data_IF_628970369130
#
_entry.id   IF_628970369130
#
_cell.length_a   1.000
_cell.length_b   1.000
_cell.length_c   1.000
_cell.angle_alpha   90.00
_cell.angle_beta   90.00
_cell.angle_gamma   90.00
#
_symmetry.space_group_name_H-M   'P 1'
#
loop_
_entity.id
_entity.type
_entity.pdbx_description
1 polymer ?
#
# COMPACT_ATOMS: atom_id res chain seq x y z
N UNK A 1 8.60 8.71 7.33
CA UNK A 1 9.42 7.32 7.38
C UNK A 1 9.86 7.71 5.68
N UNK A 2 10.80 7.52 4.60
CA UNK A 2 10.94 8.20 3.71
C UNK A 2 10.45 6.60 2.59
N UNK A 3 9.47 7.70 1.62
CA UNK A 3 8.75 6.44 0.79
C UNK A 3 9.51 5.68 0.08
N UNK A 4 9.24 4.53 -0.22
CA UNK A 4 10.16 3.83 -0.68
C UNK A 4 10.28 4.39 -2.25
N UNK A 5 9.19 4.96 -3.14
CA UNK A 5 9.46 5.50 -3.87
C UNK A 5 10.85 6.41 -3.92
N UNK A 6 11.08 7.76 -2.91
CA UNK A 6 12.25 8.48 -2.65
C UNK A 6 13.15 7.98 -3.06
N UNK A 7 13.58 6.27 -1.77
CA UNK A 7 14.50 5.93 -1.66
C UNK A 7 14.95 5.04 -3.40
N UNK A 8 13.80 4.76 -4.16
CA UNK A 8 14.44 4.47 -5.28
C UNK A 8 14.83 5.82 -6.50
N UNK A 9 13.88 6.55 -6.34
CA UNK A 9 13.94 7.63 -6.93
C UNK A 9 15.85 8.23 -6.38
N UNK A 10 16.08 7.75 -5.36
CA UNK A 10 17.62 8.42 -4.94
C UNK A 10 18.95 7.35 -5.49
N UNK A 11 18.58 6.11 -5.72
CA UNK A 11 19.08 5.13 -6.41
C UNK A 11 19.33 5.47 -7.93
N UNK A 12 18.19 5.77 -8.61
CA UNK A 12 18.61 6.36 -10.11
C UNK A 12 19.08 7.15 -9.70
N UNK A 13 18.66 8.60 -9.46
CA UNK A 13 19.82 9.85 -9.39
C UNK A 13 21.24 8.87 -9.73
N UNK A 14 21.60 8.46 -8.03
CA UNK A 14 22.78 8.03 -7.77
C UNK A 14 23.74 7.26 -8.94
N UNK A 15 22.53 6.32 -9.81
CA UNK A 15 22.85 5.81 -10.99
C UNK A 15 23.89 6.32 -11.88
N UNK A 16 23.04 7.64 -12.34
CA UNK A 16 23.41 8.71 -13.43
C UNK A 16 24.29 9.27 -13.09
N UNK A 17 25.06 9.71 -11.58
CA UNK A 17 26.01 10.76 -11.15
C UNK A 17 27.25 9.72 -11.25
N UNK A 18 26.97 7.70 -10.97
CA UNK A 18 28.27 7.23 -11.32
C UNK A 18 29.22 6.89 -12.33
N UNK A 19 28.06 7.56 -13.75
CA UNK A 19 28.63 7.52 -14.85
C UNK A 19 28.60 5.60 -15.29
N UNK A 20 27.67 4.65 -14.43
CA UNK A 20 27.43 3.69 -14.91
C UNK A 20 27.25 2.88 -16.10
N UNK A 21 28.44 2.43 -16.82
CA UNK A 21 28.39 2.21 -18.26
C UNK A 21 27.29 1.92 -18.82
N UNK A 22 26.66 2.16 -19.24
CA UNK A 22 25.23 1.04 -20.09
C UNK A 22 25.76 0.22 -20.64
N UNK A 23 27.14 0.12 -21.46
CA UNK A 23 27.46 -0.74 -21.96
C UNK A 23 28.38 -2.03 -21.43
N UNK A 24 28.60 -1.87 -19.74
CA UNK A 24 29.00 -3.16 -19.23
C UNK A 24 27.95 -3.67 -18.74
N UNK A 25 28.09 -5.13 -18.56
CA UNK A 25 26.98 -6.39 -18.47
C UNK A 25 26.67 -5.68 -17.02
N UNK A 26 27.41 -5.43 -15.88
CA UNK A 26 27.01 -5.23 -14.79
C UNK A 26 26.30 -3.88 -14.30
N UNK A 27 26.70 -3.04 -15.17
CA UNK A 27 26.15 -2.01 -15.20
C UNK A 27 24.77 -1.78 -16.09
N UNK A 28 24.37 -2.47 -17.03
CA UNK A 28 23.07 -3.04 -17.45
C UNK A 28 22.41 -4.18 -16.36
N UNK A 29 22.52 -4.60 -16.20
CA UNK A 29 22.09 -5.52 -14.72
C UNK A 29 21.39 -4.11 -13.36
N UNK A 30 22.49 -3.95 -13.14
CA UNK A 30 22.19 -3.14 -12.00
C UNK A 30 20.60 -2.07 -12.28
N UNK A 31 20.88 -1.21 -13.59
CA UNK A 31 20.07 -0.55 -13.79
C UNK A 31 18.34 -1.25 -14.09
N UNK A 32 18.52 -2.48 -14.60
CA UNK A 32 17.67 -2.92 -14.68
C UNK A 32 16.85 -3.27 -13.44
N UNK A 33 17.87 -3.64 -11.98
CA UNK A 33 17.30 -3.82 -10.90
C UNK A 33 16.88 -2.76 -10.25
N UNK A 34 17.27 -1.63 -10.47
CA UNK A 34 16.97 -0.41 -10.01
C UNK A 34 15.38 0.16 -10.64
N UNK A 35 15.17 -0.15 -12.06
CA UNK A 35 14.08 0.16 -12.53
C UNK A 35 12.75 -1.43 -11.85
N UNK A 36 12.94 -1.96 -11.78
CA UNK A 36 12.45 -3.14 -11.13
C UNK A 36 11.98 -2.38 -9.58
N UNK A 37 13.06 -2.27 -8.75
CA UNK A 37 12.20 -1.81 -8.02
C UNK A 37 11.71 -0.24 -8.01
N UNK A 38 11.58 0.23 -8.63
CA UNK A 38 10.62 1.38 -9.14
C UNK A 38 9.15 1.20 -9.34
N UNK A 39 9.07 0.08 -9.95
CA UNK A 39 8.00 -0.60 -10.88
C UNK A 39 7.56 -1.40 -9.19
N UNK A 40 8.11 -1.79 -8.12
CA UNK A 40 7.94 -3.03 -7.06
C UNK A 40 7.14 -1.62 -6.17
N UNK A 41 8.08 -0.04 -6.51
CA UNK A 41 7.58 0.70 -5.42
C UNK A 41 6.39 0.98 -5.70
N UNK A 42 5.71 1.52 -7.14
CA UNK A 42 4.23 1.73 -7.27
C UNK A 42 3.03 0.59 -7.06
N UNK A 43 3.78 -0.54 -7.01
CA UNK A 43 2.98 -1.63 -6.99
C UNK A 43 3.02 -2.10 -5.01
N UNK A 44 3.94 -1.35 -4.45
CA UNK A 44 3.52 -1.39 -2.98
C UNK A 44 2.57 -0.18 -2.64
N UNK A 45 2.39 0.83 -3.36
CA UNK A 45 1.64 2.01 -3.40
C UNK A 45 -0.03 1.56 -3.45
N UNK A 46 0.03 1.10 -4.44
CA UNK A 46 -1.31 0.74 -4.79
C UNK A 46 -2.28 -0.77 -4.07
N UNK A 47 -0.87 -1.32 -3.45
CA UNK A 47 -1.36 -2.28 -2.56
C UNK A 47 -1.64 -1.09 -0.80
N UNK A 48 -1.23 -0.17 -0.76
CA UNK A 48 -1.19 0.33 0.69
C UNK A 48 -2.95 1.12 0.34
N UNK A 49 -2.95 1.80 -0.91
CA UNK A 49 -4.40 2.45 -1.28
C UNK A 49 -5.77 0.84 -1.43
N UNK A 50 -5.32 -0.33 -1.68
CA UNK A 50 -6.55 -0.94 -1.65
C UNK A 50 -6.47 -1.25 0.13
N UNK A 51 -5.78 -1.20 0.98
CA UNK A 51 -5.53 -1.80 1.96
C UNK A 51 -6.62 -0.92 2.91
N UNK A 52 -6.35 0.83 2.18
CA UNK A 52 -6.96 1.69 3.43
C UNK A 52 -8.47 1.78 2.97
N UNK A 53 -8.79 1.62 1.61
CA UNK A 53 -10.31 1.42 0.85
C UNK A 53 -10.67 -0.27 1.70
N UNK A 54 -10.37 -1.00 2.08
CA UNK A 54 -10.43 -2.43 2.98
C UNK A 54 -10.98 -1.76 3.90
N UNK A 55 -10.19 -1.45 4.77
CA UNK A 55 -10.33 -0.58 6.06
C UNK A 55 -11.44 0.18 6.36
N UNK A 56 -11.60 1.04 5.35
CA UNK A 56 -12.94 1.98 5.73
C UNK A 56 -14.29 0.92 5.06
N UNK A 57 -14.02 0.15 4.06
CA UNK A 57 -15.13 -1.22 4.01
C UNK A 57 -15.24 -2.05 5.17
N UNK A 58 -14.44 -2.47 6.18
CA UNK A 58 -14.60 -2.83 7.27
C UNK A 58 -15.33 -1.96 8.38
N UNK A 59 -14.76 -1.00 8.34
CA UNK A 59 -15.49 0.04 9.56
C UNK A 59 -17.05 0.06 9.15
N UNK A 60 -17.32 0.42 7.59
CA UNK A 60 -18.64 0.78 7.40
C UNK A 60 -19.68 -0.53 7.92
N UNK A 61 -18.82 -1.98 7.62
CA UNK A 61 -19.47 -2.84 7.97
C UNK A 61 -19.61 -2.98 9.37
N UNK A 62 -18.58 -2.81 10.50
CA UNK A 62 -18.58 -2.67 12.00
C UNK A 62 -19.48 -2.19 12.30
N UNK A 63 -20.06 -0.50 12.08
CA UNK A 63 -20.84 0.18 11.98
C UNK A 63 -22.44 -0.23 11.35
N UNK A 64 -22.62 -0.84 10.49
CA UNK A 64 -24.12 -1.23 9.94
C UNK A 64 -24.28 -2.56 10.77
N UNK A 65 -23.61 -3.41 11.36
CA UNK A 65 -23.78 -4.50 12.72
C UNK A 65 -23.71 -4.13 13.83
N UNK A 66 -23.44 -2.73 14.46
CA UNK A 66 -23.82 -2.31 15.44
C UNK A 66 -25.02 -1.61 15.37
N UNK A 67 -25.65 -1.06 14.54
CA UNK A 67 -27.29 -0.33 14.33
C UNK A 67 -27.90 -1.72 14.44
N UNK A 68 -27.34 -3.02 13.48
CA UNK A 68 -28.65 -3.79 13.69
C UNK A 68 -28.49 -4.58 15.12
N UNK A 69 -27.37 -4.49 15.69
CA UNK A 69 -27.41 -5.07 17.41
C UNK A 69 -28.50 -4.35 17.81
N UNK A 70 -28.10 -3.30 17.70
CA UNK A 70 -28.92 -2.23 18.76
C UNK A 70 -30.60 -2.38 18.43
N UNK A 71 -30.62 -2.44 17.41
CA UNK A 71 -32.55 -2.94 16.64
C UNK A 71 -32.98 -4.35 17.26
N UNK A 72 -32.03 -5.40 16.98
CA UNK A 72 -32.48 -6.33 17.89
C UNK A 72 -32.23 -6.64 18.70
N UNK A 73 -31.11 -6.34 19.67
CA UNK A 73 -31.00 -6.35 21.23
C UNK A 73 -31.49 -5.69 21.84
N UNK A 74 -32.08 -4.19 21.84
CA UNK A 74 -33.08 -3.54 22.45
C UNK A 74 -34.76 -4.17 21.96
N UNK A 75 -34.85 -4.89 20.64
CA UNK A 75 -36.14 -5.14 20.74
C UNK A 75 -36.70 -6.55 21.68
N UNK A 76 -35.52 -7.45 21.55
CA UNK A 76 -35.67 -8.71 22.27
C UNK A 76 -35.68 -7.79 24.27
N UNK A 77 -34.91 -7.45 24.32
CA UNK A 77 -35.07 -6.62 26.35
C UNK A 77 -36.34 -6.19 26.68
N UNK A 78 -37.02 -5.86 25.70
CA UNK A 78 -38.15 -5.06 26.03
C UNK A 78 -39.58 -5.86 26.07
N UNK A 79 -39.52 -6.99 25.93
CA UNK A 79 -40.28 -7.67 25.93
C UNK A 79 -40.60 -9.22 26.48
N UNK A 80 -39.30 -9.39 27.39
CA UNK A 80 -38.93 -10.28 28.59
C UNK A 80 -38.85 -9.82 29.74
N UNK A 81 -39.64 -9.19 30.02
CA UNK A 81 -39.82 -8.69 31.38
C UNK A 81 -40.86 -7.73 31.65
#
# INVERSE_FOLDING_TARGET
MANIKERVAYLQGLSRGLNIRLHSDEGKLLINIIDILDDMADEINNIQMGQADLETYVESMDEDLTDLEEEVYDSVSADDF
#
